data_IF_975924299400
#
_entry.id   IF_975924299400
#
_cell.length_a   1.000
_cell.length_b   1.000
_cell.length_c   1.000
_cell.angle_alpha   90.00
_cell.angle_beta   90.00
_cell.angle_gamma   90.00
#
_symmetry.space_group_name_H-M   'P 1'
#
loop_
_entity.id
_entity.type
_entity.pdbx_description
1 polymer ?
#
# COMPACT_ATOMS: atom_id res chain seq x y z
N UNK A 1 -1.70 21.29 15.90
CA UNK A 1 -2.26 22.64 15.13
C UNK A 1 -3.75 22.89 15.71
N UNK A 2 -4.65 23.77 16.04
CA UNK A 2 -6.05 23.63 16.94
C UNK A 2 -6.48 24.23 15.64
N UNK A 3 -7.56 23.24 15.07
CA UNK A 3 -8.75 23.63 14.56
C UNK A 3 -9.37 24.95 14.57
N UNK A 4 -9.39 26.09 13.57
CA UNK A 4 -9.51 27.15 14.36
C UNK A 4 -11.41 27.57 14.55
N UNK A 5 -12.05 26.58 14.08
CA UNK A 5 -13.41 26.39 14.02
C UNK A 5 -13.81 25.40 15.61
N UNK A 6 -13.12 24.56 15.53
CA UNK A 6 -13.44 23.34 16.59
C UNK A 6 -12.75 23.88 18.23
N UNK A 7 -11.60 24.34 17.66
CA UNK A 7 -10.80 24.37 19.31
C UNK A 7 -9.86 23.13 19.67
N UNK A 8 -10.12 22.01 18.64
CA UNK A 8 -9.60 20.72 19.42
C UNK A 8 -8.31 20.44 18.99
N UNK A 9 -7.17 20.45 19.34
CA UNK A 9 -5.79 19.39 19.35
C UNK A 9 -6.12 18.77 17.89
N UNK A 10 -6.07 19.03 16.52
CA UNK A 10 -6.21 18.37 15.72
C UNK A 10 -4.72 17.14 15.34
N UNK A 11 -4.99 15.82 14.76
CA UNK A 11 -3.68 15.24 15.05
C UNK A 11 -2.63 15.78 13.43
N UNK A 12 -1.57 16.58 13.55
CA UNK A 12 -0.60 16.84 12.79
C UNK A 12 -0.82 15.69 11.45
N UNK A 13 -0.48 14.76 11.28
CA UNK A 13 -0.48 14.02 10.38
C UNK A 13 -1.63 13.64 9.58
N UNK A 14 -1.59 13.98 8.47
CA UNK A 14 -2.32 13.56 7.50
C UNK A 14 -1.93 12.49 6.56
N UNK A 15 -2.75 11.59 6.34
CA UNK A 15 -2.59 10.71 5.04
C UNK A 15 -2.46 11.26 3.75
N UNK A 16 -1.74 10.86 2.94
CA UNK A 16 -1.07 11.37 1.54
C UNK A 16 -2.81 11.42 1.33
N UNK A 17 -3.58 9.83 0.91
CA UNK A 17 -4.75 9.87 0.44
C UNK A 17 -5.58 11.40 0.74
N UNK A 18 -5.83 11.47 2.17
CA UNK A 18 -6.67 12.65 2.19
C UNK A 18 -6.27 14.15 1.58
N UNK A 19 -5.10 14.27 1.84
CA UNK A 19 -4.41 15.50 1.43
C UNK A 19 -4.97 15.54 -0.67
N UNK A 20 -4.79 14.83 -0.52
CA UNK A 20 -4.93 14.35 -2.14
C UNK A 20 -6.52 14.61 -2.69
N UNK A 21 -7.32 13.86 -1.64
CA UNK A 21 -8.67 13.88 -2.21
C UNK A 21 -9.19 15.00 -2.09
N UNK A 22 -8.84 16.00 -0.92
CA UNK A 22 -8.86 17.30 -0.70
C UNK A 22 -8.81 18.50 -2.04
N UNK A 23 -7.56 17.96 -2.19
CA UNK A 23 -7.08 18.61 -3.49
C UNK A 23 -7.59 18.58 -4.87
N UNK A 24 -8.02 16.95 -5.04
CA UNK A 24 -9.16 16.96 -6.14
C UNK A 24 -10.91 17.30 -6.25
N UNK A 25 -11.20 17.65 -4.95
CA UNK A 25 -12.75 17.95 -4.43
C UNK A 25 -12.87 18.84 -5.18
N UNK A 26 -13.46 19.19 -6.02
CA UNK A 26 -14.50 20.81 -7.01
C UNK A 26 -15.65 20.89 -5.86
N UNK A 27 -14.98 22.22 -4.94
CA UNK A 27 -15.73 23.07 -4.61
C UNK A 27 -16.88 24.13 -5.42
N UNK A 28 -17.86 24.50 -5.41
CA UNK A 28 -18.69 25.13 -6.23
C UNK A 28 -18.05 26.62 -5.99
N UNK A 29 -17.02 27.26 -5.48
CA UNK A 29 -16.50 28.79 -5.02
C UNK A 29 -15.22 28.39 -5.41
N UNK A 30 -14.46 27.52 -5.98
CA UNK A 30 -12.72 27.66 -6.28
C UNK A 30 -12.78 27.09 -7.67
N UNK A 31 -11.73 27.62 -8.02
CA UNK A 31 -10.78 27.53 -9.28
C UNK A 31 -10.11 26.30 -9.30
N UNK A 32 -10.06 24.90 -9.13
CA UNK A 32 -9.32 23.99 -8.88
C UNK A 32 -8.76 23.96 -10.47
N UNK A 33 -7.69 24.50 -11.00
CA UNK A 33 -6.57 24.37 -11.81
C UNK A 33 -5.67 23.04 -12.43
N UNK A 34 -6.19 22.19 -11.55
CA UNK A 34 -5.41 20.59 -11.75
C UNK A 34 -6.44 20.38 -12.45
N UNK A 35 -7.82 19.97 -12.03
CA UNK A 35 -8.72 19.54 -13.08
C UNK A 35 -8.78 20.14 -14.60
N UNK A 36 -8.48 21.13 -14.66
CA UNK A 36 -8.59 21.97 -16.16
C UNK A 36 -7.32 21.22 -16.84
N UNK A 37 -6.34 20.78 -16.72
CA UNK A 37 -4.91 20.65 -17.07
C UNK A 37 -4.98 19.08 -17.51
N UNK A 38 -5.54 19.27 -18.67
CA UNK A 38 -5.70 17.67 -19.37
C UNK A 38 -4.34 16.93 -19.23
N UNK A 39 -3.29 16.78 -20.05
CA UNK A 39 -2.43 15.89 -19.22
C UNK A 39 -1.29 15.67 -18.16
N UNK A 40 -1.60 16.65 -18.07
CA UNK A 40 -0.75 17.16 -16.63
C UNK A 40 -1.44 16.62 -15.30
N UNK A 41 -2.66 16.76 -15.80
CA UNK A 41 -3.98 15.99 -14.70
C UNK A 41 -3.51 14.45 -14.40
N UNK A 42 -3.57 13.61 -15.99
CA UNK A 42 -3.23 12.61 -15.90
C UNK A 42 -2.08 12.26 -15.05
N UNK A 43 -1.20 12.72 -15.45
CA UNK A 43 0.43 12.28 -14.89
C UNK A 43 0.19 12.81 -13.76
N UNK A 44 -0.60 13.58 -13.01
CA UNK A 44 -0.51 13.81 -11.42
C UNK A 44 -1.55 12.88 -10.78
N UNK A 45 -2.40 12.39 -11.65
CA UNK A 45 -3.49 11.93 -11.28
C UNK A 45 -2.02 9.91 -10.48
N UNK A 46 -1.42 9.73 -11.94
CA UNK A 46 -0.71 8.65 -11.66
C UNK A 46 -0.02 8.93 -10.49
N UNK A 47 1.00 9.79 -10.69
CA UNK A 47 1.54 9.99 -9.30
C UNK A 47 1.27 10.28 -7.41
N UNK A 48 0.12 10.22 -7.90
CA UNK A 48 -0.74 10.65 -6.75
C UNK A 48 -1.57 8.77 -6.37
N UNK A 49 -1.25 7.95 -7.31
CA UNK A 49 -1.54 7.01 -7.23
C UNK A 49 -0.65 6.50 -6.38
N UNK A 50 0.45 6.43 -6.68
CA UNK A 50 1.77 5.69 -6.74
C UNK A 50 2.20 6.09 -5.35
N UNK A 51 2.03 7.62 -5.04
CA UNK A 51 2.15 7.91 -3.17
C UNK A 51 0.63 7.36 -2.26
N UNK A 52 -0.09 7.18 -2.78
CA UNK A 52 -0.62 6.41 -2.11
C UNK A 52 -0.53 5.29 -1.58
N UNK A 53 -0.65 4.57 -2.83
CA UNK A 53 0.04 2.89 -2.63
C UNK A 53 0.99 2.71 -1.82
N UNK A 54 2.30 3.63 -2.10
CA UNK A 54 3.65 3.54 -1.31
C UNK A 54 3.33 3.68 0.12
N UNK A 55 1.98 4.46 0.69
CA UNK A 55 2.04 4.77 2.13
C UNK A 55 1.63 3.37 2.69
N UNK A 56 0.29 2.97 1.48
CA UNK A 56 -0.63 1.99 1.76
C UNK A 56 0.49 0.11 2.40
N UNK A 57 1.75 0.52 1.19
CA UNK A 57 2.96 -0.89 1.34
C UNK A 57 3.17 -0.61 2.29
N UNK A 58 3.69 0.12 3.18
CA UNK A 58 4.98 1.20 3.81
C UNK A 58 4.18 0.33 5.08
N UNK A 59 2.86 0.74 5.62
CA UNK A 59 2.03 0.43 6.52
C UNK A 59 1.42 -1.41 6.38
N UNK A 60 1.69 -1.82 5.94
CA UNK A 60 1.74 -3.53 5.54
C UNK A 60 2.73 -4.02 6.24
N UNK A 61 4.06 -3.14 5.70
CA UNK A 61 5.37 -3.29 6.36
C UNK A 61 5.70 -3.45 7.72
N UNK A 62 5.17 -2.78 8.19
CA UNK A 62 5.81 -1.89 9.72
C UNK A 62 4.68 -2.09 10.87
N UNK A 63 3.66 -2.32 10.21
CA UNK A 63 2.37 -2.90 10.85
C UNK A 63 1.75 -4.10 10.92
N UNK A 64 2.71 -4.93 10.83
CA UNK A 64 3.13 -6.93 10.08
C UNK A 64 2.67 -7.16 11.63
N UNK A 65 2.64 -6.72 13.16
CA UNK A 65 2.81 -7.34 13.89
C UNK A 65 1.38 -7.58 14.72
N UNK A 66 0.61 -6.32 14.16
CA UNK A 66 -0.62 -5.89 14.48
C UNK A 66 -1.80 -6.70 13.65
N UNK A 67 -1.50 -6.95 12.19
CA UNK A 67 -2.40 -7.70 10.95
C UNK A 67 -2.11 -9.00 11.55
N UNK A 68 -0.72 -9.56 12.06
CA UNK A 68 -0.62 -10.65 12.69
C UNK A 68 -1.64 -11.09 13.63
N UNK A 69 -1.67 -10.79 14.88
CA UNK A 69 -2.81 -10.51 16.10
C UNK A 69 -3.80 -11.41 15.88
N UNK A 70 -4.60 -10.39 14.52
CA UNK A 70 -5.79 -11.11 14.17
C UNK A 70 -5.60 -12.32 13.59
N UNK A 71 -5.13 -12.67 12.68
CA UNK A 71 -4.41 -14.15 11.60
C UNK A 71 -4.31 -15.41 13.20
N UNK A 72 -3.59 -14.51 14.05
CA UNK A 72 -3.08 -15.68 15.10
C UNK A 72 -4.72 -16.09 15.93
N UNK A 73 -5.42 -15.32 16.09
CA UNK A 73 -6.29 -15.77 16.87
C UNK A 73 -7.25 -17.02 16.12
N UNK A 74 -7.41 -16.71 14.84
CA UNK A 74 -8.06 -17.89 13.97
C UNK A 74 -7.17 -19.30 13.81
N UNK A 75 -5.54 -18.81 14.31
CA UNK A 75 -4.65 -20.38 13.86
C UNK A 75 -4.54 -20.65 15.42
N UNK A 76 -4.59 -20.01 16.10
CA UNK A 76 -4.68 -20.79 17.59
C UNK A 76 -5.98 -21.18 17.94
N UNK A 77 -7.31 -21.08 17.00
CA UNK A 77 -8.01 -21.88 16.98
C UNK A 77 -8.54 -22.89 16.35
N UNK A 78 -7.53 -23.02 15.56
CA UNK A 78 -7.37 -24.06 13.94
C UNK A 78 -6.40 -24.76 15.10
N UNK A 79 -5.51 -24.53 15.88
CA UNK A 79 -4.44 -25.36 16.46
C UNK A 79 -5.18 -26.42 17.67
N UNK A 80 -6.05 -25.65 18.53
CA UNK A 80 -6.81 -26.35 19.51
C UNK A 80 -8.01 -26.97 18.94
N UNK A 81 -7.95 -26.85 17.38
CA UNK A 81 -9.10 -28.39 17.20
C UNK A 81 -8.25 -29.19 15.98
N UNK A 82 -6.77 -29.05 15.43
CA UNK A 82 -5.93 -30.20 14.42
C UNK A 82 -5.10 -30.02 15.31
N UNK A 83 -4.19 -30.57 15.79
CA UNK A 83 -2.87 -30.55 16.74
C UNK A 83 -1.65 -31.40 15.86
N UNK A 84 -1.04 -30.16 15.01
CA UNK A 84 0.05 -30.55 14.02
C UNK A 84 0.64 -29.06 14.65
N UNK A 85 1.66 -28.60 15.72
CA UNK A 85 2.46 -27.58 15.59
C UNK A 85 3.56 -27.76 15.18
N UNK A 86 4.35 -28.64 14.84
CA UNK A 86 5.61 -28.68 13.66
C UNK A 86 5.64 -28.46 12.29
N UNK A 87 4.80 -28.50 11.43
CA UNK A 87 4.54 -28.03 10.33
C UNK A 87 4.19 -26.66 10.05
N UNK A 88 4.10 -25.71 10.97
CA UNK A 88 3.37 -24.05 10.94
C UNK A 88 4.87 -23.51 10.24
N UNK A 89 5.10 -22.93 9.41
CA UNK A 89 5.67 -22.23 8.27
C UNK A 89 5.30 -20.34 9.13
N UNK A 90 6.05 -19.91 8.67
CA UNK A 90 5.27 -18.19 9.10
C UNK A 90 5.00 -17.76 8.12
N UNK A 91 3.83 -17.55 8.06
CA UNK A 91 2.70 -16.77 7.22
C UNK A 91 2.76 -15.44 7.54
N UNK A 92 3.03 -14.61 6.38
CA UNK A 92 3.22 -13.13 6.19
C UNK A 92 2.56 -12.76 5.41
N UNK A 93 2.01 -11.73 5.49
CA UNK A 93 1.22 -11.10 4.66
C UNK A 93 1.85 -10.02 3.72
N UNK A 94 1.53 -10.37 2.56
CA UNK A 94 2.70 -9.76 1.37
C UNK A 94 1.13 -9.34 0.64
N UNK A 95 2.00 -7.59 0.37
CA UNK A 95 1.23 -6.66 -0.74
C UNK A 95 0.97 -7.51 -1.80
N UNK A 96 0.27 -7.70 -2.92
CA UNK A 96 0.09 -8.02 -4.45
C UNK A 96 0.71 -7.11 -4.72
N UNK A 97 1.79 -6.10 -4.82
CA UNK A 97 2.35 -5.36 -5.64
C UNK A 97 3.94 -6.31 -5.76
N UNK A 98 4.17 -7.40 -4.41
CA UNK A 98 5.17 -8.41 -4.29
C UNK A 98 5.15 -9.24 -5.68
N UNK A 99 4.07 -9.43 -6.28
CA UNK A 99 3.92 -10.41 -7.46
C UNK A 99 5.03 -9.55 -8.28
N UNK A 100 4.51 -8.06 -8.66
CA UNK A 100 5.08 -7.44 -9.84
C UNK A 100 6.64 -7.32 -9.29
N UNK A 101 7.03 -6.74 -8.43
CA UNK A 101 8.42 -6.93 -7.81
C UNK A 101 9.58 -7.96 -8.49
N UNK A 102 8.96 -9.32 -7.51
CA UNK A 102 9.13 -10.71 -8.09
C UNK A 102 9.54 -10.77 -9.21
N UNK A 103 8.85 -11.03 -10.22
CA UNK A 103 8.64 -10.89 -12.08
C UNK A 103 9.47 -10.04 -12.65
N UNK A 104 9.38 -8.56 -12.19
CA UNK A 104 10.43 -7.63 -13.03
C UNK A 104 12.34 -7.95 -12.28
N UNK A 105 12.22 -8.78 -10.85
CA UNK A 105 13.43 -8.95 -10.79
C UNK A 105 14.04 -10.39 -11.35
N UNK A 106 12.84 -11.57 -11.90
CA UNK A 106 12.99 -12.45 -12.05
C UNK A 106 13.32 -11.88 -13.96
N UNK A 107 12.47 -11.08 -14.60
CA UNK A 107 12.83 -10.69 -16.04
C UNK A 107 14.06 -10.16 -16.10
N UNK A 108 14.64 -9.08 -15.03
CA UNK A 108 16.22 -8.87 -14.68
C UNK A 108 17.48 -10.06 -14.92
N UNK A 109 17.26 -11.28 -14.69
CA UNK A 109 18.08 -12.26 -14.54
C UNK A 109 18.26 -12.43 -16.05
N UNK A 110 20.13 -12.55 -16.19
CA UNK A 110 20.65 -13.02 -17.27
C UNK A 110 19.91 -14.59 -17.72
N UNK A 111 19.41 -14.60 -19.31
CA UNK A 111 18.89 -15.40 -19.78
C UNK A 111 20.43 -16.10 -20.02
N UNK A 112 20.45 -17.26 -19.46
CA UNK A 112 21.95 -17.87 -19.51
C UNK A 112 21.56 -19.01 -21.02
N UNK A 113 22.23 -18.44 -21.79
CA UNK A 113 22.63 -18.79 -23.14
C UNK A 113 23.53 -20.14 -23.55
N UNK A 114 23.10 -21.54 -22.61
CA UNK A 114 23.73 -22.61 -22.95
C UNK A 114 22.63 -23.33 -23.87
N UNK A 115 22.74 -22.82 -24.83
CA UNK A 115 21.83 -23.62 -26.14
C UNK A 115 21.91 -22.99 -27.42
N UNK A 116 23.32 -23.37 -27.70
CA UNK A 116 24.02 -23.26 -28.96
C UNK A 116 25.19 -24.53 -29.43
N UNK A 117 25.02 -25.69 -29.24
CA UNK A 117 26.06 -26.85 -30.15
C UNK A 117 25.80 -27.98 -29.76
N UNK A 118 24.83 -28.22 -30.43
CA UNK A 118 24.66 -29.81 -30.98
C UNK A 118 24.05 -30.14 -32.29
#
# INVERSE_FOLDING_TARGET
MVDPITGVSTNKNLSAMNYYAYRLMILANEWNVILKCRRLFQQFAVDMYVKVETERLAFIRFNQANLRSEDYIHLRDAIHSDGDVQSIGRLTIRPLSYIIERELELSKKPKDRHDIIA
#
